data_IF_372854530482
#
_entry.id   IF_372854530482
#
_cell.length_a   1.000
_cell.length_b   1.000
_cell.length_c   1.000
_cell.angle_alpha   90.00
_cell.angle_beta   90.00
_cell.angle_gamma   90.00
#
_symmetry.space_group_name_H-M   'P 1'
#
loop_
_entity.id
_entity.type
_entity.pdbx_description
1 polymer ?
#
# COMPACT_ATOMS: atom_id res chain seq x y z
N UNK A 1 68.97 43.12 -20.78
CA UNK A 1 68.65 41.75 -21.25
C UNK A 1 68.31 41.12 -20.10
N UNK A 2 68.77 40.45 -19.07
CA UNK A 2 68.34 39.40 -18.51
C UNK A 2 67.30 39.86 -17.50
N UNK A 3 66.26 40.75 -17.37
CA UNK A 3 65.34 41.04 -17.07
C UNK A 3 63.86 40.53 -18.11
N UNK A 4 64.00 41.07 -19.06
CA UNK A 4 63.30 40.08 -20.37
C UNK A 4 63.18 38.66 -20.48
N UNK A 5 64.52 38.14 -20.45
CA UNK A 5 64.48 36.70 -20.47
C UNK A 5 63.74 35.79 -19.36
N UNK A 6 63.89 36.05 -18.00
CA UNK A 6 63.02 36.07 -16.95
C UNK A 6 61.51 36.05 -16.91
N UNK A 7 60.99 36.90 -17.70
CA UNK A 7 59.43 37.29 -17.82
C UNK A 7 59.10 36.36 -18.74
N UNK A 8 59.86 35.90 -20.09
CA UNK A 8 59.44 35.37 -21.09
C UNK A 8 59.47 34.12 -20.39
N UNK A 9 60.47 33.39 -19.60
CA UNK A 9 60.50 32.17 -19.03
C UNK A 9 59.33 31.83 -17.95
N UNK A 10 58.90 32.50 -17.58
CA UNK A 10 57.73 32.86 -16.46
C UNK A 10 56.61 32.54 -17.15
N UNK A 11 56.11 33.65 -18.60
CA UNK A 11 54.93 33.51 -18.63
C UNK A 11 54.85 31.65 -19.91
N UNK A 12 56.00 31.15 -20.14
CA UNK A 12 56.14 30.34 -20.96
C UNK A 12 55.69 28.88 -20.31
N UNK A 13 56.42 28.83 -18.82
CA UNK A 13 55.68 27.89 -17.76
C UNK A 13 54.41 28.30 -17.19
N UNK A 14 53.85 29.52 -17.09
CA UNK A 14 52.42 29.61 -16.93
C UNK A 14 51.66 29.20 -18.31
N UNK A 15 52.08 29.36 -19.21
CA UNK A 15 51.10 28.44 -20.71
C UNK A 15 51.38 26.98 -20.94
N UNK A 16 52.57 26.23 -19.89
CA UNK A 16 52.73 24.94 -20.37
C UNK A 16 51.82 24.43 -19.10
N UNK A 17 51.56 25.11 -17.92
CA UNK A 17 50.50 24.49 -16.93
C UNK A 17 49.51 24.58 -17.29
N UNK A 18 48.44 25.72 -17.89
CA UNK A 18 47.08 25.76 -18.38
C UNK A 18 47.13 24.90 -19.51
N UNK A 19 48.32 24.01 -20.23
CA UNK A 19 47.82 23.37 -21.28
C UNK A 19 47.60 21.97 -20.50
N UNK A 20 48.49 21.77 -19.85
CA UNK A 20 47.96 20.33 -18.93
C UNK A 20 46.76 20.11 -18.18
N UNK A 21 46.32 21.29 -18.18
CA UNK A 21 44.32 20.45 -17.62
C UNK A 21 43.47 20.13 -17.82
N UNK A 22 43.52 20.05 -20.06
CA UNK A 22 42.47 19.52 -20.45
C UNK A 22 43.16 18.27 -21.08
N UNK A 23 42.93 17.70 -20.17
CA UNK A 23 42.66 16.05 -20.61
C UNK A 23 41.67 15.85 -20.97
N UNK A 24 40.94 15.26 -22.38
CA UNK A 24 39.67 14.82 -22.08
C UNK A 24 39.63 13.52 -21.42
N UNK A 25 38.73 13.86 -20.53
CA UNK A 25 38.17 12.53 -19.69
C UNK A 25 37.53 11.12 -20.89
N UNK A 26 38.26 10.57 -21.49
CA UNK A 26 37.76 9.58 -22.03
C UNK A 26 36.71 9.05 -20.75
N UNK A 27 35.53 9.11 -20.77
CA UNK A 27 34.88 8.24 -19.82
C UNK A 27 34.05 6.73 -21.23
N UNK A 28 35.31 5.98 -21.26
CA UNK A 28 35.07 4.69 -21.85
C UNK A 28 33.58 4.36 -20.97
N UNK A 29 32.20 4.35 -21.83
CA UNK A 29 30.78 3.34 -21.40
C UNK A 29 31.16 2.52 -20.71
N UNK A 30 31.49 1.99 -19.33
CA UNK A 30 31.21 1.34 -19.02
C UNK A 30 29.65 0.33 -19.24
N UNK A 31 29.71 -0.18 -20.07
CA UNK A 31 29.09 -1.12 -20.12
C UNK A 31 28.62 -2.03 -18.70
N UNK A 32 27.96 -1.02 -17.97
CA UNK A 32 27.00 -1.85 -17.07
C UNK A 32 25.81 -2.29 -17.81
N UNK A 33 26.01 -3.63 -17.75
CA UNK A 33 24.45 -4.44 -18.29
C UNK A 33 24.61 -4.59 -16.60
N UNK A 34 23.95 -4.66 -16.22
CA UNK A 34 23.10 -4.67 -14.76
C UNK A 34 21.79 -5.57 -15.62
N UNK A 35 22.80 -7.12 -15.37
CA UNK A 35 21.93 -7.85 -15.30
C UNK A 35 21.28 -7.76 -14.00
N UNK A 36 19.84 -7.90 -13.92
CA UNK A 36 19.46 -8.02 -12.58
C UNK A 36 20.01 -9.52 -12.14
N UNK A 37 20.94 -9.06 -11.14
CA UNK A 37 20.94 -10.42 -10.76
C UNK A 37 20.07 -10.67 -9.33
N UNK A 38 18.84 -11.50 -10.09
CA UNK A 38 17.72 -11.85 -8.92
C UNK A 38 18.60 -12.50 -8.17
N UNK A 39 18.37 -11.77 -6.91
CA UNK A 39 18.71 -12.56 -5.29
C UNK A 39 18.08 -13.55 -5.26
N UNK A 40 18.09 -15.13 -5.29
CA UNK A 40 16.92 -16.03 -4.91
C UNK A 40 16.93 -16.05 -3.61
N UNK A 41 15.54 -16.33 -3.13
CA UNK A 41 15.51 -16.53 -1.62
C UNK A 41 16.21 -17.93 -1.10
N UNK A 42 15.95 -17.63 0.40
CA UNK A 42 16.47 -18.65 1.05
C UNK A 42 15.09 -20.19 1.12
N UNK A 43 14.05 -19.41 0.97
CA UNK A 43 12.54 -20.37 0.63
C UNK A 43 13.00 -20.98 -1.40
N UNK A 44 13.45 -20.08 -2.26
CA UNK A 44 13.72 -20.78 -3.47
C UNK A 44 14.26 -21.91 -3.32
N UNK A 45 16.07 -21.41 -2.69
CA UNK A 45 16.60 -22.14 -2.91
C UNK A 45 16.46 -23.82 -1.88
N UNK A 46 15.84 -23.60 -0.81
CA UNK A 46 14.97 -24.65 -0.33
C UNK A 46 14.13 -25.51 -0.85
N UNK A 47 13.24 -25.15 -1.78
CA UNK A 47 12.10 -25.75 -2.33
C UNK A 47 13.00 -26.36 -3.60
N UNK A 48 13.57 -25.67 -4.30
CA UNK A 48 14.36 -26.48 -5.32
C UNK A 48 15.58 -27.32 -4.90
N UNK A 49 15.96 -27.55 -4.19
CA UNK A 49 16.61 -28.44 -3.55
C UNK A 49 15.79 -29.78 -2.98
N UNK A 50 14.62 -29.67 -2.26
CA UNK A 50 13.66 -30.40 -2.15
C UNK A 50 12.93 -31.02 -2.99
N UNK A 51 12.61 -30.37 -4.13
CA UNK A 51 12.06 -31.08 -5.82
C UNK A 51 13.10 -31.88 -6.22
N UNK A 52 14.52 -31.28 -6.00
CA UNK A 52 15.43 -32.05 -7.25
C UNK A 52 15.65 -33.38 -6.11
N UNK A 53 15.53 -33.21 -4.96
CA UNK A 53 15.97 -34.22 -3.71
C UNK A 53 14.57 -35.59 -3.99
N UNK A 54 13.50 -35.36 -4.32
CA UNK A 54 12.11 -35.89 -4.58
C UNK A 54 12.22 -36.29 -5.76
N UNK A 55 12.44 -35.76 -6.98
CA UNK A 55 12.52 -36.23 -8.36
C UNK A 55 14.18 -37.31 -8.30
N UNK A 56 15.32 -36.96 -7.86
CA UNK A 56 16.15 -37.83 -7.77
C UNK A 56 15.90 -39.27 -6.99
N UNK A 57 15.51 -39.21 -6.10
CA UNK A 57 14.45 -40.25 -5.78
C UNK A 57 13.66 -41.44 -6.19
N UNK A 58 12.94 -40.63 -6.91
CA UNK A 58 11.85 -41.26 -7.60
C UNK A 58 12.55 -41.36 -9.28
N UNK A 59 13.43 -41.59 -9.42
CA UNK A 59 14.52 -41.61 -10.78
C UNK A 59 15.48 -42.73 -10.68
N UNK A 60 15.95 -42.90 -9.36
CA UNK A 60 17.37 -43.67 -8.70
C UNK A 60 18.47 -42.88 -9.51
N UNK A 61 17.97 -41.79 -9.70
CA UNK A 61 19.50 -40.85 -9.92
C UNK A 61 19.86 -39.82 -9.33
N UNK A 62 21.72 -39.36 -9.30
CA UNK A 62 21.87 -38.84 -8.39
C UNK A 62 21.06 -37.24 -8.55
N UNK A 63 21.03 -36.42 -7.54
CA UNK A 63 20.81 -35.22 -7.48
C UNK A 63 21.27 -34.56 -8.38
N UNK A 64 22.25 -34.34 -8.41
CA UNK A 64 23.35 -33.53 -9.27
C UNK A 64 23.60 -33.59 -10.53
N UNK A 65 22.31 -34.44 -11.25
CA UNK A 65 22.27 -35.28 -12.70
C UNK A 65 20.52 -34.73 -12.87
N UNK A 66 20.13 -33.65 -12.62
CA UNK A 66 18.71 -32.66 -12.32
C UNK A 66 18.95 -31.81 -12.50
N UNK A 67 19.01 -31.27 -13.46
CA UNK A 67 18.54 -29.30 -14.04
C UNK A 67 17.62 -28.65 -13.43
N UNK A 68 17.93 -27.76 -12.66
CA UNK A 68 16.51 -26.83 -12.01
C UNK A 68 16.54 -25.66 -13.29
N UNK A 69 15.36 -26.21 -14.17
CA UNK A 69 15.14 -25.16 -15.52
C UNK A 69 14.27 -23.65 -14.94
N UNK A 70 13.45 -23.49 -13.67
CA UNK A 70 12.71 -22.53 -13.62
C UNK A 70 11.77 -22.57 -12.00
N UNK A 71 12.07 -21.76 -11.61
CA UNK A 71 11.55 -21.51 -10.00
C UNK A 71 10.42 -20.36 -9.84
N UNK A 72 9.13 -20.45 -9.70
CA UNK A 72 7.90 -19.79 -9.98
C UNK A 72 7.45 -19.78 -8.74
N UNK A 73 6.79 -18.33 -7.72
CA UNK A 73 6.12 -18.53 -6.82
C UNK A 73 4.63 -19.20 -7.13
N UNK A 74 3.81 -19.54 -6.24
CA UNK A 74 2.43 -20.01 -6.12
C UNK A 74 1.88 -19.84 -5.58
N UNK A 75 0.31 -19.80 -5.88
CA UNK A 75 -0.51 -20.38 -4.92
C UNK A 75 -1.45 -21.77 -4.67
N UNK A 76 -1.08 -22.82 -3.73
CA UNK A 76 -2.30 -23.82 -4.13
C UNK A 76 -3.53 -23.85 -3.16
N UNK A 77 -4.47 -24.26 -3.44
CA UNK A 77 -5.59 -24.65 -2.54
C UNK A 77 -5.64 -24.99 -1.24
N UNK A 78 -5.07 -25.41 -1.45
CA UNK A 78 -5.34 -26.42 0.14
C UNK A 78 -3.23 -26.59 0.45
N UNK A 79 -3.36 -27.52 2.08
CA UNK A 79 -2.26 -28.23 2.45
C UNK A 79 -1.53 -29.40 2.04
N UNK A 80 -2.34 -29.94 0.75
CA UNK A 80 -2.02 -30.66 0.06
C UNK A 80 -1.34 -30.19 -1.34
N UNK A 81 -1.12 -28.79 -1.55
CA UNK A 81 -0.30 -28.12 -2.95
C UNK A 81 -1.69 -28.56 -3.82
N UNK A 82 -3.01 -28.76 -3.89
CA UNK A 82 -3.77 -29.30 -4.91
C UNK A 82 -3.42 -30.62 -5.43
N UNK A 83 -2.98 -31.24 -5.02
CA UNK A 83 -2.18 -32.56 -5.17
C UNK A 83 -2.42 -33.51 -4.45
N UNK A 84 -3.22 -33.73 -3.98
CA UNK A 84 -3.83 -34.33 -2.48
C UNK A 84 -4.62 -35.89 -3.30
N UNK A 85 -3.95 -36.79 -2.85
CA UNK A 85 -4.78 -38.22 -2.93
C UNK A 85 -6.36 -38.33 -2.81
N UNK A 86 -7.29 -39.14 -3.37
CA UNK A 86 -8.74 -39.86 -2.79
C UNK A 86 -9.03 -40.06 -1.46
N UNK A 87 -8.54 -40.23 -0.83
CA UNK A 87 -8.33 -40.94 0.76
C UNK A 87 -7.23 -39.98 1.61
N UNK A 88 -6.81 -38.33 1.21
CA UNK A 88 -5.85 -38.39 2.05
C UNK A 88 -6.71 -36.74 2.81
N UNK A 89 -6.73 -36.28 4.03
CA UNK A 89 -7.13 -34.99 4.06
C UNK A 89 -6.40 -34.28 4.20
N UNK A 90 -6.71 -33.23 3.39
CA UNK A 90 -6.08 -31.64 3.00
C UNK A 90 -6.86 -31.03 3.82
N UNK A 91 -6.22 -29.88 4.28
CA UNK A 91 -6.84 -28.72 5.35
C UNK A 91 -7.19 -28.24 3.84
N UNK A 92 -8.48 -27.43 4.02
CA UNK A 92 -8.75 -26.08 2.83
C UNK A 92 -8.29 -25.08 3.17
N UNK A 93 -6.94 -24.70 3.03
CA UNK A 93 -6.13 -23.36 3.17
C UNK A 93 -5.75 -23.09 2.36
N UNK A 94 -5.51 -21.94 1.57
CA UNK A 94 -4.54 -21.90 0.00
C UNK A 94 -3.20 -21.59 1.03
N UNK A 95 -2.37 -22.34 0.63
CA UNK A 95 -0.66 -22.29 0.57
C UNK A 95 -0.16 -22.23 -0.43
N UNK A 96 0.56 -20.84 0.14
CA UNK A 96 2.10 -20.41 -0.66
C UNK A 96 3.10 -21.39 -1.07
N UNK A 97 3.77 -20.93 -1.94
CA UNK A 97 5.14 -21.90 -2.04
C UNK A 97 5.70 -21.50 -3.53
N UNK A 98 6.25 -23.30 -4.33
CA UNK A 98 6.92 -22.75 -5.59
C UNK A 98 6.69 -24.12 -6.41
N UNK A 99 6.63 -23.83 -7.24
CA UNK A 99 6.66 -24.55 -8.67
C UNK A 99 8.00 -24.32 -9.30
N UNK A 100 8.49 -25.81 -9.16
CA UNK A 100 9.64 -26.03 -9.71
C UNK A 100 10.03 -27.06 -10.93
N UNK A 101 10.15 -26.28 -11.92
CA UNK A 101 10.42 -27.63 -13.25
C UNK A 101 11.85 -27.27 -12.88
N UNK A 102 12.20 -29.01 -13.38
CA UNK A 102 13.12 -29.75 -13.50
C UNK A 102 13.39 -30.53 -14.35
N UNK A 103 14.76 -30.68 -15.07
CA UNK A 103 15.01 -31.54 -16.44
C UNK A 103 15.75 -32.45 -15.92
N UNK A 104 15.45 -33.69 -16.10
CA UNK A 104 16.32 -35.10 -16.23
C UNK A 104 15.99 -36.18 -17.00
N UNK A 105 17.49 -36.62 -17.98
CA UNK A 105 17.07 -37.24 -18.83
C UNK A 105 16.58 -37.32 -20.52
N UNK A 106 16.50 -35.73 -20.68
CA UNK A 106 16.10 -35.00 -21.24
C UNK A 106 14.18 -34.62 -21.15
N UNK A 107 13.57 -35.21 -20.53
CA UNK A 107 11.96 -35.20 -19.62
C UNK A 107 11.94 -33.75 -18.80
N UNK A 108 10.93 -33.17 -18.89
CA UNK A 108 10.51 -32.25 -18.15
C UNK A 108 9.95 -32.68 -17.01
N UNK A 109 10.18 -32.47 -15.54
CA UNK A 109 8.93 -32.48 -13.99
C UNK A 109 8.91 -31.30 -13.89
N UNK A 110 7.71 -31.06 -13.21
CA UNK A 110 7.41 -30.25 -12.42
C UNK A 110 6.95 -30.86 -10.53
N UNK A 111 7.37 -30.14 -10.07
CA UNK A 111 7.10 -30.18 -8.30
C UNK A 111 6.24 -28.98 -7.93
N UNK A 112 5.34 -28.78 -6.95
CA UNK A 112 4.62 -28.25 -6.47
C UNK A 112 5.51 -28.33 -4.74
N UNK A 113 5.59 -26.92 -3.92
CA UNK A 113 6.16 -27.31 -2.95
C UNK A 113 5.73 -26.09 -2.16
N UNK A 114 5.87 -26.12 -0.43
CA UNK A 114 5.83 -24.90 0.19
C UNK A 114 7.05 -23.89 0.39
N UNK A 115 6.52 -22.79 0.92
CA UNK A 115 7.59 -21.91 1.12
C UNK A 115 8.65 -22.53 1.47
N UNK A 116 9.33 -23.36 2.28
CA UNK A 116 9.92 -24.11 3.16
C UNK A 116 10.77 -25.05 2.34
N UNK A 117 10.14 -25.67 1.25
CA UNK A 117 10.18 -27.64 1.05
C UNK A 117 10.41 -28.33 1.63
N UNK A 118 9.22 -28.53 2.53
CA UNK A 118 9.04 -29.06 3.79
C UNK A 118 7.53 -29.95 3.04
N UNK A 119 7.08 -29.75 2.52
CA UNK A 119 5.84 -30.44 1.48
C UNK A 119 6.35 -30.11 0.57
N UNK A 120 6.07 -31.44 -0.69
CA UNK A 120 7.02 -31.88 -2.33
C UNK A 120 5.95 -32.26 -3.23
N UNK A 121 5.60 -32.18 -4.14
CA UNK A 121 4.50 -32.99 -4.70
C UNK A 121 4.82 -33.15 -6.25
N UNK A 122 4.47 -33.83 -6.98
CA UNK A 122 4.71 -34.28 -8.14
C UNK A 122 3.54 -34.03 -8.92
N UNK A 123 3.71 -32.98 -10.09
CA UNK A 123 2.39 -32.59 -10.71
C UNK A 123 2.31 -33.64 -11.66
N UNK A 124 1.24 -34.15 -10.95
CA UNK A 124 0.57 -35.47 -12.30
C UNK A 124 -1.20 -35.09 -12.86
N UNK A 125 -1.50 -34.13 -12.36
CA UNK A 125 -2.35 -33.62 -12.86
C UNK A 125 -2.45 -32.50 -12.15
N UNK A 126 -3.11 -31.53 -13.27
CA UNK A 126 -2.94 -30.06 -12.52
C UNK A 126 -4.12 -29.58 -11.80
N UNK A 127 -4.40 -29.82 -10.44
CA UNK A 127 -5.71 -28.83 -10.07
C UNK A 127 -5.15 -27.79 -9.96
N UNK A 128 -5.58 -26.84 -10.41
CA UNK A 128 -5.22 -25.44 -10.72
C UNK A 128 -6.58 -24.31 -9.69
N UNK A 129 -5.78 -23.56 -8.78
CA UNK A 129 -6.65 -22.35 -7.82
C UNK A 129 -7.70 -21.79 -9.23
N UNK A 130 -8.96 -21.54 -9.55
CA UNK A 130 -9.57 -20.58 -10.13
C UNK A 130 -8.89 -19.23 -10.20
N UNK A 131 -8.14 -18.45 -11.50
CA UNK A 131 -8.01 -17.39 -11.66
C UNK A 131 -8.23 -16.63 -10.99
N UNK A 132 -9.87 -16.54 -10.53
CA UNK A 132 -10.57 -15.03 -10.18
C UNK A 132 -10.21 -15.37 -8.44
N UNK A 133 -10.10 -16.31 -8.13
CA UNK A 133 -9.65 -16.49 -6.60
C UNK A 133 -8.19 -16.19 -6.20
N UNK A 134 -7.34 -16.37 -7.49
CA UNK A 134 -6.37 -16.48 -7.27
C UNK A 134 -5.73 -15.14 -7.58
N UNK A 135 -6.60 -14.16 -8.19
CA UNK A 135 -6.51 -12.88 -8.19
C UNK A 135 -7.17 -12.06 -7.09
N UNK A 136 -8.52 -12.36 -6.97
CA UNK A 136 -8.64 -12.00 -5.47
C UNK A 136 -7.50 -11.46 -4.14
N UNK A 137 -7.38 -13.12 -4.26
CA UNK A 137 -5.90 -12.79 -3.18
C UNK A 137 -4.55 -11.98 -3.28
N UNK A 138 -4.22 -12.11 -4.43
CA UNK A 138 -3.16 -10.93 -4.76
C UNK A 138 -3.92 -9.95 -4.56
N UNK A 139 -4.77 -8.98 -5.04
CA UNK A 139 -5.75 -7.93 -4.64
C UNK A 139 -5.66 -7.61 -3.41
N UNK A 140 -6.17 -8.53 -2.43
CA UNK A 140 -6.42 -8.25 -1.34
C UNK A 140 -4.47 -8.24 -0.52
N UNK A 141 -3.88 -9.30 -0.67
CA UNK A 141 -2.84 -8.85 -0.14
C UNK A 141 -1.95 -7.64 -0.48
N UNK A 142 -2.46 -7.15 -1.55
CA UNK A 142 -1.47 -6.06 -1.63
C UNK A 142 -2.20 -4.82 -1.03
N UNK A 143 -3.42 -4.52 -1.17
CA UNK A 143 -3.88 -3.48 -0.48
C UNK A 143 -3.82 -3.55 1.42
N UNK A 144 -3.82 -4.67 2.18
CA UNK A 144 -3.47 -5.12 3.30
C UNK A 144 -1.92 -4.62 3.32
N UNK A 145 -1.25 -5.51 2.49
CA UNK A 145 -0.11 -5.18 2.45
C UNK A 145 0.42 -6.66 3.20
N UNK A 146 0.14 -7.91 3.28
CA UNK A 146 0.46 -9.32 3.82
C UNK A 146 0.65 -10.09 2.69
N UNK A 147 1.54 -11.12 3.76
CA UNK A 147 1.52 -12.42 2.85
C UNK A 147 0.45 -12.70 2.07
N UNK A 148 0.58 -13.32 1.23
CA UNK A 148 -0.72 -14.00 0.38
C UNK A 148 -0.93 -15.13 1.16
N UNK A 149 -0.05 -16.20 1.46
CA UNK A 149 -0.32 -17.31 2.31
C UNK A 149 -0.88 -16.74 3.56
N UNK A 150 -1.35 -15.74 4.03
CA UNK A 150 -1.98 -15.64 5.31
C UNK A 150 -3.52 -15.29 5.07
N UNK A 151 -3.93 -15.37 3.75
CA UNK A 151 -5.61 -15.53 3.07
C UNK A 151 -6.19 -16.36 3.18
N UNK A 152 -7.16 -16.37 3.42
CA UNK A 152 -7.94 -17.86 3.18
C UNK A 152 -8.80 -17.85 2.28
N UNK A 153 -9.75 -18.65 1.76
CA UNK A 153 -10.75 -18.48 1.02
C UNK A 153 -11.79 -18.90 1.95
N UNK A 154 -12.80 -18.35 2.23
CA UNK A 154 -14.15 -18.60 2.35
C UNK A 154 -15.18 -19.04 1.50
N UNK A 155 -15.54 -18.07 0.27
CA UNK A 155 -16.52 -19.00 -0.67
C UNK A 155 -16.03 -18.20 -2.10
N UNK A 156 -16.74 -18.73 -2.96
CA UNK A 156 -16.77 -18.30 -4.33
C UNK A 156 -17.85 -18.37 -5.19
N UNK A 157 -18.67 -17.94 -5.43
CA UNK A 157 -20.10 -17.78 -5.74
C UNK A 157 -19.94 -17.03 -7.16
N UNK A 158 -21.05 -17.59 -8.05
CA UNK A 158 -20.77 -16.76 -9.35
C UNK A 158 -22.51 -16.16 -9.32
N UNK A 159 -21.97 -15.13 -10.09
CA UNK A 159 -22.52 -13.80 -9.92
C UNK A 159 -22.71 -13.03 -11.41
N UNK A 160 -23.98 -12.64 -11.81
CA UNK A 160 -24.51 -11.63 -12.90
C UNK A 160 -24.06 -10.39 -12.45
N UNK A 161 -23.00 -9.61 -12.63
CA UNK A 161 -23.03 -8.16 -11.85
C UNK A 161 -23.90 -6.95 -12.83
N UNK A 162 -24.75 -5.93 -12.21
CA UNK A 162 -25.50 -4.96 -13.04
C UNK A 162 -24.60 -4.11 -13.97
N UNK A 163 -23.46 -3.99 -14.14
CA UNK A 163 -23.06 -3.30 -14.85
C UNK A 163 -21.30 -3.74 -15.16
N UNK A 164 -19.82 -2.82 -15.70
CA UNK A 164 -19.03 -3.28 -15.66
C UNK A 164 -17.69 -2.61 -14.70
N UNK A 165 -18.66 -1.91 -13.48
CA UNK A 165 -17.59 -1.89 -11.93
C UNK A 165 -18.05 -3.16 -11.35
N UNK A 166 -18.84 -4.30 -11.63
CA UNK A 166 -18.83 -5.46 -10.99
C UNK A 166 -19.92 -5.02 -9.69
N UNK A 167 -21.01 -4.56 -10.09
CA UNK A 167 -21.92 -3.68 -8.80
C UNK A 167 -21.43 -2.99 -7.85
N UNK A 168 -19.88 -2.68 -8.14
CA UNK A 168 -18.90 -1.94 -7.08
C UNK A 168 -19.60 0.09 -7.70
N UNK A 169 -20.29 0.53 -7.02
CA UNK A 169 -20.54 2.06 -7.25
C UNK A 169 -19.15 2.74 -7.08
N UNK A 170 -18.67 3.69 -7.53
CA UNK A 170 -17.70 4.63 -6.95
C UNK A 170 -18.28 6.05 -7.38
N UNK A 171 -18.30 7.05 -6.65
CA UNK A 171 -19.11 8.71 -7.11
C UNK A 171 -18.03 9.13 -8.51
N UNK A 172 -17.03 9.03 -8.24
CA UNK A 172 -15.98 9.65 -9.40
C UNK A 172 -15.86 8.43 -10.89
N UNK A 173 -16.76 7.63 -10.60
CA UNK A 173 -16.63 6.47 -12.16
C UNK A 173 -17.65 6.11 -12.33
N UNK A 174 -18.31 6.61 -13.96
CA UNK A 174 -19.58 5.90 -14.86
C UNK A 174 -18.88 4.88 -15.49
N UNK A 175 -20.31 3.61 -14.85
CA UNK A 175 -19.81 2.40 -14.67
C UNK A 175 -20.71 2.06 -16.26
N UNK A 176 -20.27 0.93 -17.37
CA UNK A 176 -21.41 0.96 -18.51
C UNK A 176 -22.15 -0.01 -17.57
N UNK A 177 -23.30 -0.16 -18.29
CA UNK A 177 -24.28 -0.84 -17.89
C UNK A 177 -24.56 -1.78 -18.78
N UNK A 178 -23.85 -2.78 -18.24
CA UNK A 178 -23.69 -4.23 -19.32
C UNK A 178 -23.82 -5.23 -17.91
N UNK A 179 -24.46 -6.13 -18.18
CA UNK A 179 -24.44 -7.47 -17.32
C UNK A 179 -23.38 -8.38 -17.76
N UNK A 180 -22.40 -8.29 -16.13
CA UNK A 180 -20.73 -8.88 -16.52
C UNK A 180 -21.15 -10.30 -15.33
N UNK A 181 -20.64 -11.09 -15.96
CA UNK A 181 -20.71 -12.53 -15.25
C UNK A 181 -19.44 -12.34 -14.83
N UNK A 182 -19.56 -12.77 -13.20
CA UNK A 182 -18.26 -12.92 -12.87
C UNK A 182 -18.51 -13.93 -11.36
N UNK A 183 -17.44 -13.45 -10.46
CA UNK A 183 -17.88 -13.83 -9.28
C UNK A 183 -17.74 -13.14 -7.89
N UNK A 184 -18.39 -12.96 -6.50
CA UNK A 184 -18.14 -12.92 -5.31
C UNK A 184 -17.41 -13.66 -4.66
N UNK A 185 -16.02 -13.47 -4.34
CA UNK A 185 -15.23 -14.04 -3.25
C UNK A 185 -15.08 -13.19 -2.34
N UNK A 186 -15.24 -13.89 -0.97
CA UNK A 186 -15.15 -14.09 0.44
C UNK A 186 -13.56 -14.46 0.81
N UNK A 187 -13.06 -13.50 1.38
CA UNK A 187 -11.54 -14.00 1.69
C UNK A 187 -11.44 -13.69 3.12
N UNK A 188 -10.48 -13.78 3.77
CA UNK A 188 -9.96 -13.96 5.44
C UNK A 188 -8.80 -13.97 6.15
N UNK A 189 -8.95 -12.74 6.11
CA UNK A 189 -6.85 -12.72 6.69
C UNK A 189 -7.41 -11.98 7.95
N UNK A 190 -6.50 -12.75 9.01
CA UNK A 190 -6.17 -11.93 10.85
C UNK A 190 -8.10 -12.42 11.24
N UNK A 191 -8.88 -13.21 11.06
CA UNK A 191 -10.08 -12.98 11.45
C UNK A 191 -11.41 -12.14 11.21
N UNK A 192 -10.79 -11.37 9.67
CA UNK A 192 -11.48 -10.20 9.36
C UNK A 192 -12.04 -11.32 7.40
N UNK A 193 -12.83 -10.90 7.58
CA UNK A 193 -13.62 -11.95 5.96
C UNK A 193 -13.60 -9.90 5.50
N UNK A 194 -13.38 -10.11 4.23
CA UNK A 194 -13.19 -9.44 3.20
C UNK A 194 -14.28 -9.67 1.83
N UNK A 195 -14.92 -8.62 1.38
CA UNK A 195 -15.90 -8.96 -0.13
C UNK A 195 -15.34 -8.52 -1.63
N UNK A 196 -14.55 -9.89 -2.10
CA UNK A 196 -13.99 -8.87 -3.44
C UNK A 196 -15.35 -9.13 -4.64
N UNK A 197 -15.21 -8.13 -5.77
CA UNK A 197 -15.53 -9.09 -6.71
C UNK A 197 -15.20 -9.06 -7.70
N UNK A 198 -15.31 -9.71 -8.69
CA UNK A 198 -14.01 -10.38 -10.18
C UNK A 198 -15.46 -10.27 -11.13
N UNK A 199 -14.83 -10.20 -12.08
CA UNK A 199 -15.19 -10.69 -13.89
C UNK A 199 -15.04 -12.06 -13.98
N UNK A 200 -14.95 -12.99 -15.05
CA UNK A 200 -15.18 -14.01 -14.73
C UNK A 200 -13.75 -15.32 -15.10
N UNK A 201 -12.73 -14.06 -15.45
CA UNK A 201 -11.83 -14.78 -16.01
C UNK A 201 -10.79 -13.87 -14.68
N UNK A 202 -11.08 -13.30 -13.93
CA UNK A 202 -10.52 -12.76 -12.80
C UNK A 202 -9.39 -11.25 -13.54
N UNK A 203 -9.73 -11.18 -14.46
CA UNK A 203 -9.06 -9.79 -15.16
C UNK A 203 -9.31 -8.55 -14.13
N UNK A 204 -10.55 -8.67 -13.96
CA UNK A 204 -10.74 -7.46 -13.25
C UNK A 204 -10.96 -7.94 -11.62
N UNK A 205 -10.74 -6.89 -10.57
CA UNK A 205 -11.37 -7.22 -9.28
C UNK A 205 -11.24 -5.87 -8.71
N UNK A 206 -12.54 -5.74 -7.79
CA UNK A 206 -12.77 -5.05 -7.18
C UNK A 206 -13.40 -5.12 -6.01
N UNK A 207 -12.69 -4.51 -4.87
CA UNK A 207 -12.70 -4.62 -3.73
C UNK A 207 -13.83 -4.08 -3.01
N UNK A 208 -14.67 -4.98 -2.32
CA UNK A 208 -15.99 -3.70 -1.52
C UNK A 208 -15.50 -3.40 -0.30
N UNK A 209 -15.08 -4.47 0.73
CA UNK A 209 -14.56 -3.77 1.47
C UNK A 209 -14.61 -5.16 3.02
N UNK A 210 -14.62 -5.22 4.32
CA UNK A 210 -14.99 -6.26 4.91
C UNK A 210 -16.58 -6.13 5.69
N UNK A 211 -16.76 -7.80 5.80
CA UNK A 211 -18.25 -8.20 6.15
C UNK A 211 -18.29 -8.19 7.55
N UNK A 212 -19.35 -7.25 7.65
CA UNK A 212 -19.51 -7.09 9.68
C UNK A 212 -19.53 -8.29 9.98
N UNK A 213 -18.28 -8.42 11.53
CA UNK A 213 -18.69 -9.46 12.44
C UNK A 213 -19.14 -8.96 13.60
N UNK A 214 -19.90 -8.98 13.89
CA UNK A 214 -20.92 -9.48 15.22
C UNK A 214 -19.67 -9.76 16.47
N UNK A 215 -18.85 -10.48 16.29
CA UNK A 215 -17.96 -10.32 16.89
C UNK A 215 -16.72 -10.32 16.97
N UNK A 216 -16.63 -9.01 16.42
CA UNK A 216 -15.45 -8.08 16.38
C UNK A 216 -14.63 -7.71 17.58
N UNK A 217 -14.16 -7.32 17.68
CA UNK A 217 -13.59 -6.86 19.39
C UNK A 217 -13.26 -5.46 19.00
N UNK A 218 -13.59 -4.91 19.33
CA UNK A 218 -12.79 -3.39 19.35
C UNK A 218 -11.18 -2.55 19.16
N UNK A 219 -10.61 -1.86 18.53
CA UNK A 219 -9.99 -1.88 18.34
C UNK A 219 -9.25 -0.39 18.49
N UNK A 220 -10.26 0.23 18.02
CA UNK A 220 -10.36 2.30 18.97
C UNK A 220 -11.89 2.46 19.63
N UNK A 221 -11.43 3.53 20.66
CA UNK A 221 -12.40 3.56 21.63
C UNK A 221 -11.94 5.04 21.98
N UNK A 222 -12.44 5.56 21.64
CA UNK A 222 -12.87 6.98 21.79
C UNK A 222 -14.04 7.91 22.61
N UNK A 223 -13.58 8.23 23.74
CA UNK A 223 -14.76 8.47 24.12
C UNK A 223 -14.66 10.21 24.17
N UNK A 224 -15.53 10.93 24.34
CA UNK A 224 -15.42 12.47 24.38
C UNK A 224 -17.09 13.01 25.15
N UNK A 225 -16.34 13.77 25.76
CA UNK A 225 -17.55 14.61 26.71
C UNK A 225 -17.77 16.06 26.53
N UNK A 226 -18.86 16.28 26.08
CA UNK A 226 -19.01 17.49 26.21
C UNK A 226 -19.23 18.97 27.06
N UNK A 227 -19.09 20.32 27.01
CA UNK A 227 -19.58 20.78 28.42
C UNK A 227 -20.51 21.07 29.42
N UNK A 228 -21.53 20.51 28.67
CA UNK A 228 -23.21 20.02 29.28
C UNK A 228 -22.74 18.63 30.13
N UNK A 229 -22.04 17.79 30.11
CA UNK A 229 -21.96 16.60 30.48
C UNK A 229 -22.51 15.34 29.79
N UNK A 230 -22.72 15.50 28.49
CA UNK A 230 -23.06 14.96 27.38
C UNK A 230 -22.16 13.63 26.93
N UNK A 231 -22.09 12.79 27.12
CA UNK A 231 -20.78 11.60 26.74
C UNK A 231 -21.04 10.49 25.71
N UNK A 232 -20.05 10.77 24.64
CA UNK A 232 -19.96 10.20 23.18
C UNK A 232 -19.38 9.19 23.12
N UNK A 233 -19.20 7.55 22.80
CA UNK A 233 -18.21 6.55 22.75
C UNK A 233 -18.52 6.43 21.07
N UNK A 234 -17.20 6.41 20.72
CA UNK A 234 -17.06 5.84 19.52
C UNK A 234 -16.32 4.84 19.19
N UNK A 235 -16.79 3.65 19.00
CA UNK A 235 -15.94 2.09 18.34
C UNK A 235 -15.34 2.18 17.20
N UNK A 236 -14.43 1.74 16.92
CA UNK A 236 -14.08 1.16 15.70
C UNK A 236 -13.60 -0.18 16.23
N UNK A 237 -13.87 -1.11 14.74
CA UNK A 237 -13.40 -2.86 14.97
C UNK A 237 -12.81 -3.11 13.83
N UNK A 238 -12.04 -3.66 13.22
CA UNK A 238 -11.67 -4.34 11.76
C UNK A 238 -12.58 -4.14 11.13
N UNK A 239 -14.12 -4.20 10.82
CA UNK A 239 -14.74 -4.29 10.06
C UNK A 239 -15.99 -3.11 9.85
N UNK A 240 -15.78 -2.59 11.20
CA UNK A 240 -16.55 -1.13 10.74
C UNK A 240 -16.37 -0.27 11.78
N UNK A 241 -17.53 0.39 11.74
CA UNK A 241 -17.16 1.43 13.02
C UNK A 241 -19.22 2.00 13.87
N UNK A 242 -19.21 2.59 14.55
CA UNK A 242 -20.33 2.74 15.38
C UNK A 242 -20.00 3.82 16.27
N UNK A 243 -21.13 4.87 16.78
CA UNK A 243 -21.37 5.04 18.10
C UNK A 243 -22.69 5.17 19.15
N UNK A 244 -22.26 5.28 20.23
CA UNK A 244 -23.36 5.50 21.43
C UNK A 244 -23.43 6.77 22.51
N UNK A 245 -24.25 6.70 23.29
CA UNK A 245 -23.69 7.12 23.99
C UNK A 245 -22.55 6.23 25.26
N UNK A 246 -22.44 6.77 26.36
CA UNK A 246 -20.68 5.95 27.16
C UNK A 246 -21.52 4.92 27.64
N UNK A 247 -23.07 5.41 27.95
CA UNK A 247 -23.37 3.80 28.98
C UNK A 247 -24.22 2.66 27.62
N UNK A 248 -24.48 3.23 26.13
CA UNK A 248 -24.65 2.68 25.13
C UNK A 248 -23.93 1.66 24.63
N UNK A 249 -24.58 0.42 23.71
CA UNK A 249 -23.98 -0.24 23.23
C UNK A 249 -23.82 -0.02 21.91
N UNK A 250 -22.83 0.70 20.97
CA UNK A 250 -22.99 1.34 19.68
C UNK A 250 -23.12 0.02 18.60
N UNK A 251 -24.10 0.02 17.62
CA UNK A 251 -24.36 -0.49 16.43
C UNK A 251 -22.88 -0.37 15.45
N UNK A 252 -22.65 -1.80 15.18
CA UNK A 252 -21.07 -1.33 14.51
C UNK A 252 -21.64 -1.70 12.54
N UNK A 253 -21.25 -0.78 12.11
CA UNK A 253 -21.57 -0.90 10.42
C UNK A 253 -20.22 -0.98 9.94
N UNK A 254 -20.15 -1.59 8.89
CA UNK A 254 -19.42 -2.29 7.76
C UNK A 254 -18.57 -0.86 7.33
N UNK A 255 -17.62 -0.93 7.22
CA UNK A 255 -16.65 0.10 6.14
C UNK A 255 -17.22 -0.05 4.42
N UNK A 256 -17.35 1.18 4.07
CA UNK A 256 -18.11 1.03 2.56
C UNK A 256 -16.85 1.16 1.77
N UNK A 257 -16.02 0.08 1.73
CA UNK A 257 -14.52 -0.24 1.08
C UNK A 257 -13.36 -0.54 1.83
N UNK A 258 -12.45 -0.33 1.08
CA UNK A 258 -10.50 -0.91 1.57
C UNK A 258 -10.23 -0.06 2.20
N UNK A 259 -10.23 1.60 2.39
CA UNK A 259 -9.31 2.80 2.58
C UNK A 259 -9.33 2.73 3.83
N UNK A 260 -10.51 2.49 4.72
CA UNK A 260 -10.25 2.84 5.85
C UNK A 260 -9.77 1.23 6.85
N UNK A 261 -9.84 0.13 6.54
CA UNK A 261 -9.45 -1.21 6.82
C UNK A 261 -7.99 -1.09 6.33
N UNK A 262 -7.61 -1.03 5.42
CA UNK A 262 -5.87 -0.49 5.01
C UNK A 262 -5.11 0.54 5.84
N UNK A 263 -5.95 1.66 6.46
CA UNK A 263 -5.51 2.81 7.65
C UNK A 263 -5.21 2.10 8.81
N UNK A 264 -6.46 1.58 8.81
CA UNK A 264 -6.52 0.96 10.59
C UNK A 264 -5.40 -0.40 10.54
N UNK A 265 -5.14 -0.83 9.36
CA UNK A 265 -3.46 -1.74 9.23
C UNK A 265 -2.98 -1.20 9.71
N UNK A 266 -2.17 -0.22 8.77
CA UNK A 266 -1.35 0.47 9.12
C UNK A 266 -1.10 0.98 10.44
N UNK A 267 -2.56 1.62 10.94
CA UNK A 267 -1.99 2.02 12.82
C UNK A 267 -1.56 1.30 13.48
N UNK A 268 -2.27 0.04 12.79
CA UNK A 268 -2.39 -1.61 13.96
C UNK A 268 -0.96 -2.05 14.13
N UNK A 269 -0.19 -1.75 12.64
CA UNK A 269 1.04 -2.31 12.39
C UNK A 269 1.79 -1.28 13.13
N UNK A 270 2.05 -0.30 12.88
CA UNK A 270 3.21 0.51 13.27
C UNK A 270 2.87 0.76 15.26
N UNK A 271 2.21 1.10 15.83
CA UNK A 271 1.76 1.60 17.15
C UNK A 271 1.43 0.70 18.31
N UNK A 272 2.09 0.45 19.25
CA UNK A 272 1.77 -0.77 20.37
C UNK A 272 0.38 -0.14 20.64
N UNK A 273 -0.24 -1.08 22.02
CA UNK A 273 -1.65 -0.59 22.46
C UNK A 273 -1.00 0.50 23.59
N UNK A 274 -2.09 1.36 23.91
CA UNK A 274 -2.02 2.33 24.39
C UNK A 274 -3.83 3.02 24.96
N UNK A 275 -3.41 3.67 26.12
CA UNK A 275 -4.93 4.23 26.57
C UNK A 275 -4.47 5.36 27.32
N UNK A 276 -5.08 6.85 27.05
CA UNK A 276 -4.74 8.00 27.08
C UNK A 276 -6.22 8.89 27.68
N UNK A 277 -6.12 9.41 28.60
CA UNK A 277 -6.98 9.74 29.10
C UNK A 277 -6.72 11.37 29.84
N UNK A 278 -8.45 12.28 29.59
CA UNK A 278 -7.89 13.79 29.90
C UNK A 278 -9.58 14.27 30.66
N UNK A 279 -9.36 15.33 30.59
CA UNK A 279 -10.65 15.76 30.83
C UNK A 279 -11.92 15.89 30.10
N UNK A 280 -11.53 16.14 28.92
CA UNK A 280 -12.93 15.84 27.69
C UNK A 280 -12.79 14.24 26.85
N UNK A 281 -12.54 13.54 27.94
CA UNK A 281 -12.39 12.06 27.09
C UNK A 281 -11.34 10.86 27.55
N UNK A 282 -11.52 9.90 26.83
CA UNK A 282 -10.29 9.05 26.43
C UNK A 282 -10.25 8.24 25.13
N UNK A 283 -8.81 8.08 24.90
CA UNK A 283 -8.38 7.38 23.53
C UNK A 283 -8.26 5.65 23.74
N UNK A 284 -8.77 5.00 23.82
CA UNK A 284 -7.98 3.55 23.76
C UNK A 284 -7.79 3.03 22.57
N UNK A 285 -6.22 2.22 22.26
CA UNK A 285 -6.02 1.90 21.09
C UNK A 285 -5.27 0.86 21.46
N UNK A 286 -5.95 -0.31 20.51
CA UNK A 286 -5.47 -2.02 20.82
C UNK A 286 -4.54 -2.09 19.65
N UNK A 287 -3.18 -1.40 19.31
CA UNK A 287 -2.37 -2.00 18.00
C UNK A 287 -1.52 -2.99 18.41
N UNK A 288 -0.63 -3.49 17.38
CA UNK A 288 0.14 -4.75 17.64
C UNK A 288 1.55 -4.28 17.29
N UNK A 289 1.89 -3.05 16.95
CA UNK A 289 2.86 -2.65 16.89
C UNK A 289 3.79 -2.27 17.56
N UNK A 290 5.41 -2.14 17.84
CA UNK A 290 5.93 -1.47 19.10
C UNK A 290 6.35 -0.11 19.23
N UNK A 291 6.07 0.92 18.37
CA UNK A 291 6.62 2.27 18.71
C UNK A 291 4.86 2.88 19.86
N UNK A 292 5.70 3.76 20.30
CA UNK A 292 4.49 4.55 20.97
C UNK A 292 3.90 5.83 20.43
N UNK A 293 2.84 5.82 20.64
CA UNK A 293 2.21 7.01 19.86
C UNK A 293 2.48 8.51 20.64
N UNK A 294 3.29 9.40 19.98
CA UNK A 294 3.30 10.40 20.65
C UNK A 294 1.70 11.60 20.29
N UNK A 295 2.10 12.38 21.19
CA UNK A 295 0.57 13.28 21.12
C UNK A 295 -0.07 13.58 19.91
N UNK A 296 1.10 14.35 18.81
CA UNK A 296 0.32 14.47 17.55
C UNK A 296 -0.22 13.08 16.78
N UNK A 297 0.36 12.26 17.13
CA UNK A 297 -0.13 11.02 16.23
C UNK A 297 -1.55 10.11 17.26
N UNK A 298 -1.43 10.61 18.73
CA UNK A 298 -2.62 10.21 19.17
C UNK A 298 -3.73 11.22 19.01
N UNK A 299 -3.44 12.63 17.89
CA UNK A 299 -4.62 13.61 18.14
C UNK A 299 -4.93 13.08 16.02
N UNK A 300 -3.92 12.37 15.94
CA UNK A 300 -4.32 11.96 14.03
C UNK A 300 -5.25 10.62 14.49
N UNK A 301 -4.73 10.26 15.15
CA UNK A 301 -5.48 8.67 15.28
C UNK A 301 -7.57 9.37 15.92
N UNK A 302 -7.49 10.16 16.55
CA UNK A 302 -9.04 10.74 17.45
C UNK A 302 -9.77 11.40 15.85
N UNK A 303 -8.96 12.12 14.94
CA UNK A 303 -9.43 12.54 13.56
C UNK A 303 -9.47 11.51 13.06
N UNK A 304 -8.50 10.49 12.32
CA UNK A 304 -9.17 9.30 12.12
C UNK A 304 -10.25 8.53 12.29
N UNK A 305 -10.49 8.05 13.42
CA UNK A 305 -12.01 7.78 14.26
C UNK A 305 -12.98 8.42 13.99
N UNK A 306 -12.78 10.18 13.80
CA UNK A 306 -13.90 10.54 13.63
C UNK A 306 -14.48 10.49 12.30
N UNK A 307 -13.42 10.34 11.22
CA UNK A 307 -13.37 9.88 9.75
C UNK A 307 -13.85 8.75 9.52
N UNK A 308 -14.00 7.54 10.23
CA UNK A 308 -13.83 6.44 9.89
C UNK A 308 -15.79 5.94 10.58
N UNK A 309 -15.81 7.00 11.65
CA UNK A 309 -17.57 7.05 11.48
C UNK A 309 -18.24 8.17 10.41
N UNK A 310 -17.88 8.71 10.25
CA UNK A 310 -18.67 9.67 9.08
C UNK A 310 -19.44 8.65 8.03
N UNK A 311 -17.97 8.01 8.09
CA UNK A 311 -17.87 7.11 6.83
C UNK A 311 -19.35 6.50 6.63
N UNK A 312 -19.60 5.35 7.92
CA UNK A 312 -20.34 4.42 8.01
C UNK A 312 -21.66 5.30 8.11
N UNK A 313 -21.65 6.21 8.73
CA UNK A 313 -22.99 7.37 9.15
C UNK A 313 -24.01 7.18 7.96
N UNK A 314 -23.88 6.79 6.59
CA UNK A 314 -24.72 7.47 5.75
C UNK A 314 -24.71 9.17 5.21
N UNK A 315 -23.89 9.62 5.99
CA UNK A 315 -24.13 11.00 5.87
C UNK A 315 -23.66 11.24 4.18
N UNK A 316 -23.78 12.45 3.80
CA UNK A 316 -23.06 12.30 1.84
C UNK A 316 -21.64 12.19 2.63
N UNK A 317 -20.79 11.87 1.72
CA UNK A 317 -19.52 11.87 1.92
C UNK A 317 -18.52 13.39 1.49
N UNK A 318 -18.24 13.62 2.70
CA UNK A 318 -17.55 14.80 2.69
C UNK A 318 -15.91 14.95 2.42
N UNK A 319 -15.39 14.83 1.03
CA UNK A 319 -14.12 14.47 0.78
C UNK A 319 -13.12 15.30 1.15
N UNK A 320 -13.89 16.67 1.90
CA UNK A 320 -12.83 18.07 2.29
C UNK A 320 -12.69 17.69 3.96
N UNK A 321 -13.68 17.31 4.26
CA UNK A 321 -13.71 16.55 5.57
C UNK A 321 -11.96 16.16 6.29
N UNK A 322 -11.54 16.96 7.46
CA UNK A 322 -10.40 16.74 8.03
C UNK A 322 -9.61 17.27 6.77
N UNK A 323 -9.13 17.33 5.72
CA UNK A 323 -8.40 17.94 5.06
C UNK A 323 -7.40 19.26 5.21
N UNK A 324 -6.03 19.06 5.21
CA UNK A 324 -5.03 19.95 5.99
C UNK A 324 -4.80 20.58 4.57
N UNK A 325 -3.90 19.61 3.35
CA UNK A 325 -4.11 20.44 2.33
C UNK A 325 -4.37 19.66 1.15
N UNK A 326 -4.75 20.32 -0.32
CA UNK A 326 -5.04 19.69 -1.46
C UNK A 326 -4.08 20.76 -1.99
N UNK A 327 -3.16 19.79 -2.93
CA UNK A 327 -1.95 20.24 -3.84
C UNK A 327 -2.36 19.44 -5.09
N UNK A 328 -1.90 20.50 -5.81
CA UNK A 328 -1.86 20.10 -7.32
C UNK A 328 -0.61 21.05 -8.21
N UNK A 329 -0.23 19.92 -9.08
CA UNK A 329 0.48 20.68 -10.10
C UNK A 329 0.49 20.16 -11.46
N UNK A 330 -0.13 20.85 -12.23
CA UNK A 330 -0.43 20.83 -13.97
C UNK A 330 0.60 20.88 -14.70
N UNK A 331 0.37 20.67 -15.82
CA UNK A 331 1.13 21.47 -16.94
C UNK A 331 2.24 20.63 -17.74
N UNK A 332 3.24 21.22 -18.39
CA UNK A 332 4.58 20.84 -18.69
C UNK A 332 4.34 20.01 -20.33
N UNK A 333 5.11 19.43 -21.09
CA UNK A 333 4.92 19.00 -22.76
C UNK A 333 4.13 17.77 -22.99
N UNK A 334 4.09 17.15 -21.26
CA UNK A 334 3.47 16.10 -21.47
C UNK A 334 1.82 16.02 -20.81
N UNK A 335 1.46 17.26 -20.28
CA UNK A 335 0.01 17.11 -20.04
C UNK A 335 0.19 16.48 -18.55
N UNK A 336 1.27 16.76 -17.39
CA UNK A 336 0.91 16.34 -16.27
C UNK A 336 0.24 16.81 -15.18
N UNK A 337 -0.63 15.58 -14.30
CA UNK A 337 -1.24 16.33 -13.52
C UNK A 337 -0.86 15.13 -12.24
N UNK A 338 -1.09 16.02 -11.15
CA UNK A 338 -0.38 15.33 -10.10
C UNK A 338 -1.29 16.02 -9.01
N UNK A 339 -1.69 15.24 -7.90
CA UNK A 339 -2.19 15.72 -6.88
C UNK A 339 -2.43 15.04 -5.68
N UNK A 340 -2.00 15.98 -4.49
CA UNK A 340 -1.67 15.37 -3.04
C UNK A 340 -2.56 15.77 -2.33
N UNK A 341 -3.21 15.41 -1.22
CA UNK A 341 -4.39 15.80 -0.34
C UNK A 341 -3.53 15.16 1.04
N UNK A 342 -3.96 15.77 1.87
CA UNK A 342 -3.48 15.57 3.48
C UNK A 342 -3.97 15.94 4.22
N UNK A 343 -4.72 14.77 5.22
CA UNK A 343 -5.06 14.84 5.99
C UNK A 343 -5.21 15.14 7.48
N UNK A 344 -6.11 15.67 8.06
CA UNK A 344 -5.87 15.38 9.80
C UNK A 344 -5.84 14.15 10.06
N UNK A 345 -6.14 13.27 10.20
CA UNK A 345 -5.87 11.83 10.16
C UNK A 345 -4.66 11.47 9.85
N UNK A 346 -3.58 12.48 10.16
CA UNK A 346 -2.13 11.94 9.30
C UNK A 346 -1.70 11.11 8.01
N UNK A 347 -2.59 10.94 7.26
CA UNK A 347 -3.16 10.25 5.80
C UNK A 347 -2.44 11.61 4.98
N UNK A 348 -1.46 10.81 4.02
CA UNK A 348 -1.51 11.26 2.88
C UNK A 348 -1.67 10.41 2.09
N UNK A 349 -2.72 10.86 0.29
CA UNK A 349 -2.89 10.30 -0.49
C UNK A 349 -2.18 10.99 -1.62
N UNK A 350 -1.25 10.37 -2.85
CA UNK A 350 -0.87 10.82 -3.99
C UNK A 350 -2.31 10.28 -5.33
N UNK A 351 -2.49 11.41 -5.60
CA UNK A 351 -3.12 10.51 -6.88
C UNK A 351 -2.44 11.40 -8.19
N UNK A 352 -3.44 11.16 -9.42
CA UNK A 352 -3.70 12.26 -10.63
C UNK A 352 -4.79 12.57 -10.70
N UNK A 353 -4.89 13.56 -11.56
CA UNK A 353 -6.43 14.36 -11.84
C UNK A 353 -7.45 13.37 -12.29
N UNK A 354 -6.95 12.02 -12.55
CA UNK A 354 -8.42 11.06 -12.98
C UNK A 354 -8.40 10.85 -12.11
N UNK A 355 -8.41 11.13 -10.45
CA UNK A 355 -8.31 10.32 -9.71
C UNK A 355 -8.02 8.62 -9.17
N UNK A 356 -6.85 8.35 -9.75
CA UNK A 356 -6.05 7.45 -10.01
C UNK A 356 -5.15 7.43 -8.98
N UNK A 357 -5.27 6.62 -7.98
CA UNK A 357 -4.29 5.97 -6.58
C UNK A 357 -2.98 5.78 -6.57
N UNK A 358 -2.08 6.87 -6.55
CA UNK A 358 -0.29 6.31 -6.83
C UNK A 358 0.25 5.42 -5.74
N UNK A 359 -0.44 6.53 -4.15
CA UNK A 359 0.24 6.19 -3.16
C UNK A 359 -0.22 6.80 -2.43
N UNK A 360 0.04 5.96 -0.83
CA UNK A 360 -0.62 6.67 0.33
C UNK A 360 0.37 6.33 1.25
N UNK A 361 -0.02 6.83 2.54
CA UNK A 361 1.03 6.50 3.55
C UNK A 361 0.63 7.53 5.04
N UNK A 362 1.06 6.82 6.22
CA UNK A 362 0.73 7.38 7.52
C UNK A 362 1.87 8.33 7.55
N UNK A 363 1.93 9.88 7.52
CA UNK A 363 3.15 10.97 8.04
C UNK A 363 3.97 10.17 8.87
N UNK A 364 5.10 10.48 9.16
CA UNK A 364 6.30 10.27 10.31
C UNK A 364 5.92 11.53 10.98
N UNK A 365 6.08 11.61 12.32
CA UNK A 365 5.84 12.50 13.10
C UNK A 365 6.26 13.76 13.15
N UNK A 366 7.25 14.14 13.00
CA UNK A 366 7.73 15.46 12.36
C UNK A 366 7.14 16.09 10.91
N UNK A 367 6.28 15.50 10.23
CA UNK A 367 5.62 15.93 9.57
C UNK A 367 4.18 16.74 9.88
N UNK A 368 3.49 15.44 11.26
CA UNK A 368 2.52 15.92 11.80
C UNK A 368 2.80 17.13 12.38
N UNK A 369 3.78 17.19 13.17
CA UNK A 369 3.96 18.32 14.22
C UNK A 369 4.37 19.40 13.65
N UNK A 370 4.92 19.83 12.17
CA UNK A 370 4.97 20.80 11.40
C UNK A 370 3.69 20.89 11.06
N UNK A 371 2.59 20.01 10.39
CA UNK A 371 1.14 20.54 9.37
C UNK A 371 -0.20 20.69 10.80
N UNK A 372 0.40 20.12 12.27
CA UNK A 372 -0.74 20.56 13.34
C UNK A 372 -0.26 22.67 13.39
N UNK A 373 0.97 22.31 13.57
CA UNK A 373 1.21 23.67 14.17
C UNK A 373 1.30 24.72 12.90
N UNK A 374 0.77 24.69 11.89
CA UNK A 374 0.88 25.24 10.44
C UNK A 374 -0.99 25.32 11.09
N UNK A 375 -1.70 24.71 10.73
CA UNK A 375 -3.18 24.45 10.78
C UNK A 375 -3.39 25.33 12.37
N UNK A 376 -2.83 24.94 13.12
CA UNK A 376 -3.48 25.58 14.93
C UNK A 376 -3.32 27.10 14.75
N UNK A 377 -2.09 27.75 13.99
CA UNK A 377 -1.57 28.94 14.39
C UNK A 377 -2.17 29.72 12.99
N UNK A 378 -2.14 29.24 11.55
CA UNK A 378 -2.89 29.99 10.54
C UNK A 378 -4.14 29.96 9.67
N UNK A 379 -4.75 30.83 9.54
CA UNK A 379 -5.51 31.17 8.67
C UNK A 379 -5.85 30.21 7.01
N UNK A 380 -7.22 29.59 6.73
CA UNK A 380 -7.03 28.99 5.58
C UNK A 380 -6.75 29.97 4.57
N UNK A 381 -5.75 29.27 3.52
CA UNK A 381 -5.49 30.58 1.84
C UNK A 381 -5.40 29.21 0.60
N UNK A 382 -5.14 30.09 0.03
CA UNK A 382 -4.88 29.46 -1.59
C UNK A 382 -3.71 30.11 -2.08
N UNK A 383 -2.71 29.02 -1.99
CA UNK A 383 -1.75 29.44 -2.65
C UNK A 383 -1.44 28.80 -4.49
N UNK A 384 -0.85 29.71 -5.14
CA UNK A 384 -0.86 29.75 -6.86
C UNK A 384 0.79 30.08 -6.90
N UNK A 385 1.10 29.73 -7.73
CA UNK A 385 2.62 29.85 -8.46
C UNK A 385 2.96 28.93 -10.26
N UNK A 386 3.79 29.75 -10.59
CA UNK A 386 3.87 28.82 -12.06
C UNK A 386 5.62 29.22 -11.91
N UNK A 387 6.18 28.13 -13.10
CA UNK A 387 7.57 27.88 -13.01
C UNK A 387 7.99 29.41 -14.11
N UNK A 388 7.39 30.04 -14.58
CA UNK A 388 7.29 31.34 -15.64
C UNK A 388 7.95 30.88 -16.89
N UNK A 389 7.65 29.80 -16.97
CA UNK A 389 8.51 29.27 -18.59
C UNK A 389 7.17 28.85 -19.66
N UNK A 390 7.74 28.82 -20.70
CA UNK A 390 6.67 28.51 -21.96
C UNK A 390 7.01 26.50 -21.53
N UNK A 391 5.80 25.81 -21.24
CA UNK A 391 5.58 24.85 -21.28
C UNK A 391 5.66 24.58 -19.35
N UNK A 392 6.28 25.33 -18.63
CA UNK A 392 5.87 25.18 -17.29
C UNK A 392 4.69 24.67 -16.58
N UNK A 393 4.89 24.36 -15.39
CA UNK A 393 4.05 23.79 -14.33
C UNK A 393 3.31 24.75 -13.42
N UNK A 394 2.15 24.15 -13.73
CA UNK A 394 1.41 25.58 -12.48
C UNK A 394 1.04 25.02 -10.97
N UNK A 395 0.91 25.02 -10.07
CA UNK A 395 1.12 24.91 -8.62
C UNK A 395 -0.58 25.49 -8.19
N UNK A 396 -1.12 24.84 -7.45
CA UNK A 396 -2.12 25.19 -6.94
C UNK A 396 -1.80 24.04 -5.56
N UNK A 397 -2.07 25.04 -4.50
CA UNK A 397 -2.13 24.69 -2.95
C UNK A 397 -3.12 25.19 -2.15
N UNK A 398 -4.45 24.45 -1.70
CA UNK A 398 -5.75 25.14 -0.32
C UNK A 398 -4.72 24.42 0.58
N UNK A 399 -4.82 25.36 1.56
CA UNK A 399 -4.39 24.96 3.09
C UNK A 399 -5.54 25.47 3.74
N UNK A 400 -6.16 24.45 4.92
CA UNK A 400 -6.63 24.51 5.52
C UNK A 400 -6.78 24.75 6.99
N UNK A 401 -6.24 26.18 7.56
CA UNK A 401 -6.06 26.02 8.53
C UNK A 401 -7.38 26.87 9.93
N UNK A 402 -6.88 26.73 11.17
CA UNK A 402 -8.28 26.74 11.47
C UNK A 402 -7.66 28.20 12.90
N UNK A 403 -6.12 29.06 13.09
CA UNK A 403 -5.78 29.66 13.23
C UNK A 403 -6.28 30.86 12.36
N UNK A 404 -5.58 31.99 12.74
CA UNK A 404 -5.92 33.30 12.65
C UNK A 404 -5.14 33.96 11.61
N UNK A 405 -3.54 33.74 12.01
CA UNK A 405 -2.41 34.27 10.98
C UNK A 405 -2.41 34.02 9.47
N UNK A 406 -2.13 35.28 8.88
CA UNK A 406 -2.07 34.78 7.20
C UNK A 406 -0.22 34.09 7.27
N UNK A 407 -0.13 33.40 6.31
CA UNK A 407 0.82 32.57 6.30
C UNK A 407 1.91 33.68 5.19
N UNK A 408 3.05 34.10 5.73
CA UNK A 408 3.92 34.96 5.31
C UNK A 408 4.76 34.23 3.98
N UNK A 409 5.29 34.75 2.96
CA UNK A 409 5.96 34.03 2.11
C UNK A 409 6.93 33.04 1.87
N UNK A 410 7.59 32.73 3.17
CA UNK A 410 8.44 31.62 3.33
C UNK A 410 8.10 30.10 4.05
N UNK A 411 6.34 30.88 4.40
CA UNK A 411 5.70 29.99 4.92
C UNK A 411 4.92 29.31 4.27
N UNK A 412 4.52 29.91 2.82
CA UNK A 412 3.27 29.48 1.89
C UNK A 412 4.86 28.19 0.97
N UNK A 413 5.75 29.30 0.89
CA UNK A 413 6.99 28.08 -0.49
C UNK A 413 7.33 27.12 0.61
N UNK A 414 7.67 26.72 1.53
CA UNK A 414 7.69 25.59 2.33
C UNK A 414 6.39 24.66 2.27
N UNK A 415 5.28 25.48 2.68
CA UNK A 415 4.21 24.23 2.03
C UNK A 415 4.18 23.80 0.53
N UNK A 416 4.20 24.82 -0.43
CA UNK A 416 4.72 24.16 -1.45
C UNK A 416 5.23 22.72 -2.09
N UNK A 417 6.74 23.19 -1.05
CA UNK A 417 7.95 22.35 -0.74
C UNK A 417 8.05 21.09 -0.34
N UNK A 418 7.03 21.30 0.47
CA UNK A 418 6.73 20.00 1.45
C UNK A 418 5.70 18.75 0.80
N UNK A 419 4.27 19.61 -0.20
CA UNK A 419 3.85 18.74 -0.83
C UNK A 419 4.22 18.35 -1.90
N UNK A 420 5.27 19.03 -2.59
CA UNK A 420 6.23 18.68 -3.83
C UNK A 420 6.84 17.19 -3.43
N UNK A 421 7.67 17.38 -2.31
CA UNK A 421 8.34 16.14 -1.90
C UNK A 421 7.71 14.95 -1.61
N UNK A 422 6.63 15.09 -0.67
CA UNK A 422 5.74 14.13 0.00
C UNK A 422 5.61 13.54 -1.06
N UNK A 423 4.62 14.14 -2.45
CA UNK A 423 3.74 13.43 -3.89
C UNK A 423 5.16 12.66 -4.31
N UNK A 424 6.20 13.08 -4.43
CA UNK A 424 7.35 12.20 -5.18
C UNK A 424 8.16 11.13 -4.65
N UNK A 425 7.50 10.69 -2.46
CA UNK A 425 7.87 10.14 -1.73
C UNK A 425 7.16 9.00 -1.86
N UNK A 426 5.30 9.54 -2.51
CA UNK A 426 4.11 8.57 -2.25
C UNK A 426 4.63 7.70 -3.93
N UNK A 427 4.89 8.11 -4.57
CA UNK A 427 4.52 7.88 -5.81
C UNK A 427 5.91 6.85 -6.61
N UNK A 428 7.15 6.62 -5.81
CA UNK A 428 8.26 6.01 -5.99
C UNK A 428 7.97 4.84 -5.36
#
# INVERSE_FOLDING_TARGET
MKKLATKLLSLVFLAVLLLAACRPVILTPLDITLVPTRTVSPGETSAAAAAQAALAKKLGIPAASIDIQKIEPGLWPDSCLGLGGPDESCAQVISSGYLVTLLAGGETYAYRTDMDGKVVRMVTTQAEIPAHVIASILALADSLTVDPATISLVSAETVEWPNACLGVESPDVACAEVITPGYRVLLSVSGVTYELHTNQDGSQVMQVGPVNNPNDLPVVILTSRDAQGGCEQIVVTNSGAGSAACDGTPEIKSFPGMQRPVELATWMARFAPFEVSGADGSLKFDGRGTQVAELEEQRALIAWTRLALMDVSGLPSNPTAGLIIDWRRTGGIAGVCNRLMIYESGFAYARDCEQIALGQALLPLEHLKLLYNWRDALASTLITASDNVTDGFNYELQFNGTGTKSPDDTIKQAMLVLAAQLYTILVQ
#
